data_IF_312434374479
#
_entry.id   IF_312434374479
#
_cell.length_a   1.000
_cell.length_b   1.000
_cell.length_c   1.000
_cell.angle_alpha   90.00
_cell.angle_beta   90.00
_cell.angle_gamma   90.00
#
_symmetry.space_group_name_H-M   'P 1'
#
loop_
_entity.id
_entity.type
_entity.pdbx_description
1 polymer ?
#
# COMPACT_ATOMS: atom_id res chain seq x y z
N UNK A 1 10.72 9.70 -1.87
CA UNK A 1 9.25 9.42 -1.66
C UNK A 1 9.03 7.74 -1.51
N UNK A 2 8.86 6.90 -0.85
CA UNK A 2 8.14 5.82 -0.36
C UNK A 2 6.80 5.57 -0.88
N UNK A 3 6.31 4.27 -1.31
CA UNK A 3 4.98 3.96 -1.72
C UNK A 3 4.94 2.43 -1.30
N UNK A 4 3.97 1.98 -0.67
CA UNK A 4 3.66 0.67 0.31
C UNK A 4 2.34 0.49 -0.14
N UNK A 5 2.51 -1.18 -0.59
CA UNK A 5 0.73 -1.83 -0.02
C UNK A 5 1.14 -2.81 0.69
N UNK A 6 -0.29 -2.85 1.20
CA UNK A 6 -0.07 -3.55 2.89
C UNK A 6 -1.32 -5.00 2.40
N UNK A 7 -0.84 -6.11 2.87
CA UNK A 7 -1.58 -7.20 2.76
C UNK A 7 -1.64 -7.74 4.98
N UNK A 8 -3.23 -7.82 4.30
CA UNK A 8 -3.79 -9.15 5.85
C UNK A 8 -4.46 -10.11 4.88
N UNK A 9 -3.41 -11.44 5.15
CA UNK A 9 -4.38 -12.35 4.75
C UNK A 9 -5.13 -12.12 3.59
N UNK A 10 -5.76 -12.42 3.37
CA UNK A 10 -6.05 -12.43 1.66
C UNK A 10 -7.01 -10.97 1.27
N UNK A 11 -6.61 -9.48 2.05
CA UNK A 11 -7.01 -8.39 1.80
C UNK A 11 -5.86 -7.90 1.48
N UNK A 12 -5.60 -6.30 0.82
CA UNK A 12 -5.18 -5.31 0.47
C UNK A 12 -5.83 -3.97 1.80
N UNK A 13 -4.95 -3.50 1.79
CA UNK A 13 -4.80 -2.06 2.26
C UNK A 13 -5.40 -1.03 1.16
N UNK A 14 -6.24 -0.09 1.28
CA UNK A 14 -5.99 0.47 0.14
C UNK A 14 -7.06 2.19 1.05
N UNK A 15 -6.17 3.30 0.42
CA UNK A 15 -6.68 4.59 1.38
C UNK A 15 -6.98 5.72 0.57
N UNK A 16 -7.89 6.40 1.09
CA UNK A 16 -8.34 7.50 0.08
C UNK A 16 -8.23 8.77 0.90
N UNK A 17 -7.02 10.00 0.04
CA UNK A 17 -6.41 10.95 0.56
C UNK A 17 -7.38 11.59 -0.38
N UNK A 18 -6.96 12.98 0.32
CA UNK A 18 -7.59 14.09 -0.03
C UNK A 18 -7.22 14.36 -2.11
N UNK A 19 -6.43 14.38 -2.11
CA UNK A 19 -6.03 14.82 -3.67
C UNK A 19 -6.60 13.44 -4.75
N UNK A 20 -7.16 12.36 -4.12
CA UNK A 20 -7.58 10.98 -4.96
C UNK A 20 -9.35 11.38 -4.91
N UNK A 21 -9.65 12.05 -3.81
CA UNK A 21 -11.09 11.59 -2.96
C UNK A 21 -12.02 12.46 -4.59
N UNK A 22 -11.67 13.57 -4.97
CA UNK A 22 -12.22 13.97 -6.46
C UNK A 22 -12.68 12.66 -7.23
N UNK A 23 -11.71 12.21 -7.58
CA UNK A 23 -12.19 10.99 -8.41
C UNK A 23 -12.10 9.88 -7.98
N UNK A 24 -12.90 10.00 -6.71
CA UNK A 24 -13.19 8.89 -5.82
C UNK A 24 -12.53 7.48 -5.94
N UNK A 25 -10.92 7.55 -5.62
CA UNK A 25 -10.00 6.88 -5.73
C UNK A 25 -9.39 6.26 -4.53
N UNK A 26 -9.02 4.78 -4.81
CA UNK A 26 -8.22 4.35 -3.43
C UNK A 26 -7.02 4.11 -3.92
N UNK A 27 -5.67 4.44 -3.13
CA UNK A 27 -4.74 3.68 -3.64
C UNK A 27 -3.79 3.35 -2.78
N UNK A 28 -2.37 2.58 -2.44
CA UNK A 28 -1.72 2.31 -1.47
C UNK A 28 -1.39 4.03 -0.82
N UNK A 29 -0.42 3.57 0.57
CA UNK A 29 -0.17 4.80 1.20
C UNK A 29 1.43 5.32 0.75
N UNK A 30 1.48 6.50 0.91
CA UNK A 30 2.56 7.16 0.32
C UNK A 30 3.06 8.37 0.81
N UNK A 31 4.40 8.96 1.38
CA UNK A 31 5.18 9.68 1.59
C UNK A 31 6.39 10.24 1.47
N UNK A 32 6.96 10.98 2.09
CA UNK A 32 8.60 11.33 2.14
C UNK A 32 9.19 10.98 2.89
N UNK A 33 10.52 10.71 2.64
CA UNK A 33 11.69 10.42 3.47
C UNK A 33 12.25 11.24 4.43
N UNK A 34 12.40 11.47 5.46
CA UNK A 34 12.83 12.64 6.21
C UNK A 34 14.22 12.30 6.47
N UNK A 35 14.93 13.46 6.78
CA UNK A 35 16.37 13.76 6.90
C UNK A 35 16.59 12.80 7.82
N UNK A 36 17.76 12.12 8.00
CA UNK A 36 18.50 11.10 8.75
C UNK A 36 17.77 9.62 9.07
N UNK A 37 16.44 9.65 8.33
CA UNK A 37 15.58 8.27 7.91
C UNK A 37 16.08 7.75 7.29
N UNK A 38 16.15 5.85 7.43
CA UNK A 38 16.35 5.17 5.90
C UNK A 38 15.06 4.87 5.62
N UNK A 39 15.02 4.59 3.92
CA UNK A 39 13.56 4.23 3.60
C UNK A 39 12.24 3.74 4.74
N UNK A 40 12.92 2.82 4.81
CA UNK A 40 12.53 1.10 5.94
C UNK A 40 11.63 1.98 7.06
N UNK A 41 12.69 2.90 7.55
CA UNK A 41 12.03 3.57 8.97
C UNK A 41 10.95 4.58 8.42
N UNK A 42 10.85 5.22 7.16
CA UNK A 42 10.07 6.32 6.30
C UNK A 42 8.47 5.22 6.17
N UNK A 43 8.76 4.02 5.66
CA UNK A 43 7.68 3.12 5.73
C UNK A 43 6.83 3.08 6.60
N UNK A 44 7.51 2.78 8.22
CA UNK A 44 6.87 2.46 9.07
C UNK A 44 6.30 3.61 9.78
N UNK A 45 7.26 4.69 9.67
CA UNK A 45 6.67 6.62 10.14
C UNK A 45 5.06 6.23 9.65
N UNK A 46 5.44 6.18 8.27
CA UNK A 46 4.33 6.76 7.17
C UNK A 46 2.80 6.30 7.83
N UNK A 47 2.92 4.65 7.65
CA UNK A 47 2.29 4.23 7.88
C UNK A 47 1.59 4.03 9.11
N UNK A 48 2.15 4.28 10.42
CA UNK A 48 1.69 4.11 11.05
C UNK A 48 1.02 5.73 11.70
N UNK A 49 1.25 6.99 11.00
CA UNK A 49 1.13 8.07 11.11
C UNK A 49 -0.27 8.33 10.39
N UNK A 50 -0.35 7.53 9.25
CA UNK A 50 -1.64 7.71 8.51
C UNK A 50 -3.07 6.78 8.74
N UNK A 51 -2.20 5.44 9.21
CA UNK A 51 -3.44 4.74 9.02
C UNK A 51 -3.51 3.97 10.74
N UNK A 52 -2.55 3.70 11.33
CA UNK A 52 -2.32 3.66 12.85
C UNK A 52 -2.02 2.37 12.85
N UNK A 53 -1.27 1.33 11.85
CA UNK A 53 -0.98 0.26 11.91
C UNK A 53 0.32 0.07 12.23
N UNK A 54 0.50 -1.13 12.60
CA UNK A 54 2.20 -1.49 12.54
C UNK A 54 2.22 -2.40 11.15
N UNK A 55 3.34 -2.60 10.22
CA UNK A 55 3.69 -3.97 9.23
C UNK A 55 5.03 -4.50 9.52
N UNK A 56 4.93 -5.14 8.95
CA UNK A 56 6.49 -6.44 9.05
C UNK A 56 7.17 -6.54 7.41
N UNK A 57 7.85 -7.57 7.66
CA UNK A 57 8.52 -8.29 6.40
C UNK A 57 8.14 -7.51 4.98
N UNK A 58 8.96 -6.15 4.63
CA UNK A 58 9.05 -5.24 4.34
C UNK A 58 9.93 -5.28 3.05
N UNK A 59 9.39 -5.81 1.91
CA UNK A 59 10.23 -5.89 0.81
C UNK A 59 10.15 -5.19 -0.09
N UNK A 60 11.26 -5.14 -0.89
CA UNK A 60 11.33 -3.63 -1.67
C UNK A 60 10.52 -4.78 -3.55
N UNK A 61 9.86 -3.54 -3.84
CA UNK A 61 9.19 -4.12 -5.44
C UNK A 61 9.72 -3.54 -6.57
N UNK A 62 10.42 -2.20 -6.56
CA UNK A 62 10.74 -1.73 -7.74
C UNK A 62 10.74 0.21 -6.91
N UNK A 63 10.87 0.88 -8.41
CA UNK A 63 11.24 2.03 -8.37
C UNK A 63 11.09 3.13 -9.27
N UNK A 64 10.32 3.80 -9.66
CA UNK A 64 9.53 5.12 -10.58
C UNK A 64 10.06 6.39 -10.59
N UNK A 65 10.57 6.90 -11.47
CA UNK A 65 11.06 8.08 -11.71
C UNK A 65 10.10 8.80 -11.53
N UNK A 66 9.58 10.55 -10.93
CA UNK A 66 8.45 11.33 -11.13
C UNK A 66 8.67 12.74 -11.51
N UNK A 67 8.52 13.29 -12.94
CA UNK A 67 9.32 14.37 -12.73
C UNK A 67 8.61 15.10 -11.85
N UNK A 68 6.89 15.21 -11.54
CA UNK A 68 6.47 16.55 -10.86
C UNK A 68 6.32 16.69 -9.56
N UNK A 69 7.18 17.21 -8.93
CA UNK A 69 8.28 17.81 -9.24
C UNK A 69 9.39 16.34 -9.27
N UNK A 70 10.58 16.68 -9.42
CA UNK A 70 11.92 15.79 -9.37
C UNK A 70 12.00 14.91 -8.51
N UNK A 71 11.39 13.72 -8.12
CA UNK A 71 11.39 12.48 -7.01
C UNK A 71 11.39 11.57 -7.72
N UNK A 72 12.26 10.36 -6.82
CA UNK A 72 11.92 9.20 -6.98
C UNK A 72 11.03 8.27 -6.08
N UNK A 73 10.15 7.39 -6.70
CA UNK A 73 9.34 6.59 -6.07
C UNK A 73 9.62 5.48 -5.96
N UNK A 74 10.01 5.17 -4.45
CA UNK A 74 10.60 3.99 -4.02
C UNK A 74 9.37 2.90 -3.40
N UNK A 75 9.00 1.44 -4.02
CA UNK A 75 8.08 0.78 -3.93
C UNK A 75 8.49 -0.38 -2.97
N UNK A 76 7.57 -0.43 -2.30
CA UNK A 76 7.52 -1.52 -1.14
C UNK A 76 6.58 -2.45 -1.01
N UNK A 77 6.59 -3.74 -0.62
CA UNK A 77 5.46 -4.83 -0.13
C UNK A 77 5.49 -4.89 1.52
N UNK A 78 4.51 -5.25 2.13
CA UNK A 78 4.88 -5.14 3.36
C UNK A 78 3.96 -6.16 3.96
N UNK A 79 3.69 -6.64 5.07
CA UNK A 79 2.30 -7.68 5.63
C UNK A 79 1.95 -6.79 6.41
N UNK A 80 0.53 -6.88 7.02
CA UNK A 80 0.45 -6.42 8.30
C UNK A 80 1.00 -6.88 9.76
N UNK A 81 1.08 -6.72 10.40
CA UNK A 81 1.96 -7.14 11.93
C UNK A 81 0.50 -6.78 12.91
N UNK A 82 -0.08 -5.32 13.39
CA UNK A 82 -0.94 -5.16 14.18
C UNK A 82 -1.29 -4.07 14.30
N UNK A 83 -2.37 -4.07 15.11
CA UNK A 83 -2.99 -2.61 15.22
C UNK A 83 -4.49 -2.58 14.41
N UNK A 84 -5.13 -0.90 14.98
CA UNK A 84 -6.51 -1.07 14.20
C UNK A 84 -6.27 0.04 13.38
N UNK A 85 -7.38 0.18 12.10
CA UNK A 85 -7.14 1.08 11.21
C UNK A 85 -7.49 2.32 11.56
N UNK A 86 -6.74 3.48 11.68
CA UNK A 86 -7.11 5.09 12.28
C UNK A 86 -6.82 5.61 11.54
N UNK A 87 -7.56 6.68 10.47
CA UNK A 87 -7.05 7.53 9.89
C UNK A 87 -6.33 8.50 10.31
N UNK A 88 -5.46 9.64 10.24
CA UNK A 88 -5.24 11.01 10.58
C UNK A 88 -6.53 11.69 10.69
N UNK A 89 -7.35 11.90 9.41
CA UNK A 89 -8.14 12.43 9.07
C UNK A 89 -7.98 13.78 8.26
N UNK A 90 -6.62 13.94 7.98
CA UNK A 90 -5.80 15.16 7.23
C UNK A 90 -4.92 14.66 5.83
N UNK A 91 -4.21 14.06 5.59
CA UNK A 91 -4.26 13.34 4.37
C UNK A 91 -4.44 11.99 4.12
N UNK A 92 -4.75 11.03 4.84
CA UNK A 92 -6.08 10.05 4.60
C UNK A 92 -7.16 10.73 5.40
N UNK A 93 -8.17 10.34 4.43
CA UNK A 93 -9.70 10.65 5.00
C UNK A 93 -10.14 8.99 5.10
N UNK A 94 -9.96 8.27 3.95
CA UNK A 94 -10.51 6.73 4.24
C UNK A 94 -9.64 6.01 3.85
N UNK A 95 -9.53 5.04 4.77
CA UNK A 95 -8.97 3.46 4.39
C UNK A 95 -9.43 2.20 4.71
N UNK A 96 -9.24 1.16 4.03
CA UNK A 96 -10.15 -0.02 4.77
C UNK A 96 -9.17 -1.06 3.93
N UNK A 97 -9.66 -2.01 4.51
CA UNK A 97 -9.19 -3.83 3.97
C UNK A 97 -10.40 -4.04 2.98
N UNK A 98 -9.73 -4.22 1.85
CA UNK A 98 -10.24 -4.19 0.37
C UNK A 98 -10.05 -6.07 0.20
N UNK A 99 -11.08 -6.71 -0.42
CA UNK A 99 -11.02 -8.13 -1.05
C UNK A 99 -10.89 -7.74 -1.95
N UNK A 100 -9.95 -8.79 -3.13
CA UNK A 100 -9.38 -8.83 -4.35
C UNK A 100 -10.73 -8.69 -5.10
N UNK A 101 -11.91 -9.26 -5.25
CA UNK A 101 -12.94 -9.21 -5.42
C UNK A 101 -13.73 -8.02 -5.60
N UNK A 102 -13.83 -6.97 -4.69
CA UNK A 102 -14.51 -5.88 -4.71
C UNK A 102 -13.40 -4.34 -4.24
N UNK A 103 -13.11 -4.58 -4.91
CA UNK A 103 -12.13 -3.70 -5.46
C UNK A 103 -12.75 -2.52 -5.60
N UNK A 104 -12.28 -0.87 -4.96
CA UNK A 104 -12.90 0.55 -5.43
C UNK A 104 -12.25 0.65 -6.59
N UNK A 105 -12.41 1.93 -7.30
CA UNK A 105 -11.43 2.65 -8.26
C UNK A 105 -10.40 2.84 -8.09
N UNK A 106 -9.13 2.36 -8.40
CA UNK A 106 -7.48 2.21 -8.17
C UNK A 106 -7.45 2.61 -9.32
N UNK A 107 -5.12 3.33 -9.17
CA UNK A 107 -4.93 3.49 -10.50
C UNK A 107 -4.14 3.16 -11.32
N UNK A 108 -3.91 3.38 -12.72
CA UNK A 108 -4.13 2.55 -13.56
C UNK A 108 -3.00 1.63 -13.40
N UNK A 109 -2.60 0.55 -14.10
CA UNK A 109 -1.17 -0.23 -13.94
C UNK A 109 0.25 0.15 -14.33
N UNK A 110 0.00 1.04 -15.27
CA UNK A 110 1.63 1.89 -15.47
C UNK A 110 2.45 2.79 -14.42
N UNK A 111 1.67 3.00 -13.65
CA UNK A 111 1.31 3.86 -12.36
C UNK A 111 2.30 2.46 -11.21
N UNK A 112 3.37 3.58 -10.71
CA UNK A 112 3.93 2.26 -9.19
C UNK A 112 2.95 1.63 -8.70
N UNK A 113 1.80 2.68 -7.89
CA UNK A 113 0.60 2.54 -7.37
C UNK A 113 -0.12 1.46 -8.05
N UNK A 114 -0.03 1.25 -9.21
CA UNK A 114 -0.94 0.36 -9.88
C UNK A 114 -0.77 -1.46 -9.86
N UNK A 115 1.11 -1.05 -9.97
CA UNK A 115 1.54 -2.42 -9.76
C UNK A 115 1.67 -2.79 -8.73
N UNK A 116 1.42 -1.87 -7.59
CA UNK A 116 1.80 -2.60 -6.39
C UNK A 116 0.66 -3.06 -5.76
N UNK A 117 -0.19 -2.74 -6.51
CA UNK A 117 -2.01 -3.39 -5.92
C UNK A 117 -1.98 -4.87 -6.81
N UNK A 118 -1.18 -4.84 -8.14
CA UNK A 118 -1.56 -6.28 -9.00
C UNK A 118 -0.75 -7.26 -8.71
N UNK A 119 0.43 -6.74 -8.01
CA UNK A 119 1.53 -7.74 -7.53
C UNK A 119 1.46 -8.00 -5.99
N UNK A 120 0.32 -7.74 -5.14
CA UNK A 120 -0.53 -7.57 -3.73
C UNK A 120 -1.00 -8.47 -4.51
N UNK A 121 -2.18 -8.42 -5.15
CA UNK A 121 -3.45 -9.18 -5.61
C UNK A 121 -3.47 -10.64 -6.00
N UNK A 122 -1.65 -10.45 -6.90
CA UNK A 122 -1.27 -12.11 -7.44
C UNK A 122 -0.83 -12.73 -6.00
N UNK A 123 -0.38 -11.83 -4.91
CA UNK A 123 0.24 -12.91 -4.00
C UNK A 123 -0.38 -13.07 -3.32
N UNK A 124 -1.43 -12.73 -3.01
CA UNK A 124 -3.18 -13.63 -2.32
C UNK A 124 -3.84 -14.43 -3.30
N UNK A 125 -3.48 -14.11 -4.18
CA UNK A 125 -4.11 -15.35 -5.31
C UNK A 125 -3.26 -16.76 -5.27
N UNK A 126 -1.71 -16.62 -5.96
CA UNK A 126 -0.92 -17.55 -5.44
C UNK A 126 -0.77 -18.62 -3.84
N UNK A 127 -1.41 -17.34 -2.91
CA UNK A 127 -1.51 -18.28 -1.34
C UNK A 127 -2.77 -18.80 -1.42
N UNK A 128 -3.83 -18.90 -1.83
CA UNK A 128 -5.08 -18.86 -2.22
C UNK A 128 -4.70 -20.70 -2.81
N UNK A 129 -4.43 -20.54 -4.09
CA UNK A 129 -3.94 -21.53 -4.85
C UNK A 129 -3.36 -22.67 -4.43
N UNK A 130 -1.65 -22.30 -3.22
CA UNK A 130 -0.98 -22.89 -2.60
C UNK A 130 -1.82 -23.86 -1.61
N UNK A 131 -3.15 -22.98 -0.77
CA UNK A 131 -3.63 -23.86 0.29
C UNK A 131 -4.54 -24.81 -0.47
N UNK A 132 -5.74 -24.51 -1.55
CA UNK A 132 -6.45 -25.41 -1.97
C UNK A 132 -5.80 -27.01 -2.57
N UNK A 133 -4.41 -27.04 -3.58
CA UNK A 133 -4.08 -28.28 -3.44
C UNK A 133 -3.68 -29.02 -2.35
N UNK A 134 -3.67 -28.99 -1.19
CA UNK A 134 -3.56 -29.64 -0.32
C UNK A 134 -4.30 -30.19 0.10
N UNK A 135 -5.84 -29.79 0.05
CA UNK A 135 -6.40 -30.83 0.65
C UNK A 135 -7.44 -31.64 -0.29
N UNK A 136 -6.62 -31.54 -2.00
CA UNK A 136 -6.34 -32.97 -2.24
C UNK A 136 -5.80 -34.12 -2.24
#
# INVERSE_FOLDING_TARGET
CIIVSIRHNDKILLAQGKPQRSRQMFSTLAGFVESGETLEQAVHREVFEEVGIQVKNLRYFSSQPWPFPHSLMVGFLADFDSGEIKVDGKEILEAYWFNPEELPNIPPKLSIAGQLIQHTLEEIKQQKNITIPQHS
#
